data_IF_086106632067
#
_entry.id   IF_086106632067
#
_cell.length_a   1.000
_cell.length_b   1.000
_cell.length_c   1.000
_cell.angle_alpha   90.00
_cell.angle_beta   90.00
_cell.angle_gamma   90.00
#
_symmetry.space_group_name_H-M   'P 1'
#
loop_
_entity.id
_entity.type
_entity.pdbx_description
1 polymer ?
#
# COMPACT_ATOMS: atom_id res chain seq x y z
N UNK A 1 31.46 31.89 -2.20
CA UNK A 1 30.74 31.84 -3.22
C UNK A 1 31.02 30.47 -3.92
N UNK A 2 30.75 29.38 -3.27
CA UNK A 2 30.72 27.68 -3.42
C UNK A 2 29.55 27.80 -3.84
N UNK A 3 28.93 27.90 -5.70
CA UNK A 3 27.51 27.34 -5.82
C UNK A 3 28.37 25.85 -6.68
N UNK A 4 27.44 25.03 -5.43
CA UNK A 4 27.51 23.42 -5.77
C UNK A 4 26.98 23.71 -7.21
N UNK A 5 27.31 22.91 -7.96
CA UNK A 5 26.42 22.06 -9.31
C UNK A 5 25.39 21.15 -8.50
N UNK A 6 24.42 21.05 -8.11
CA UNK A 6 23.60 20.25 -8.55
C UNK A 6 23.55 19.72 -9.50
N UNK A 7 24.39 18.21 -9.69
CA UNK A 7 23.93 17.55 -10.79
C UNK A 7 22.96 16.83 -11.06
N UNK A 8 22.47 17.35 -12.31
CA UNK A 8 20.86 17.02 -12.86
C UNK A 8 20.73 15.60 -13.13
N UNK A 9 21.06 14.98 -12.03
CA UNK A 9 20.16 13.72 -12.40
C UNK A 9 19.15 13.35 -13.47
N UNK A 10 19.04 13.06 -14.75
CA UNK A 10 18.04 12.40 -15.05
C UNK A 10 16.86 11.70 -14.14
N UNK A 11 15.61 12.35 -14.38
CA UNK A 11 14.39 12.20 -13.84
C UNK A 11 13.95 10.56 -14.29
N UNK A 12 13.57 9.65 -13.28
CA UNK A 12 12.58 8.39 -13.50
C UNK A 12 11.90 8.44 -14.20
N UNK A 13 11.66 8.60 -15.87
CA UNK A 13 10.58 8.79 -16.39
C UNK A 13 9.24 7.20 -16.06
N UNK A 14 8.45 7.65 -15.68
CA UNK A 14 7.30 6.80 -14.97
C UNK A 14 6.32 6.68 -15.73
N UNK A 15 5.31 5.76 -15.79
CA UNK A 15 4.47 5.60 -16.13
C UNK A 15 3.01 5.16 -15.45
N UNK A 16 1.76 5.62 -15.18
CA UNK A 16 1.00 4.83 -14.62
C UNK A 16 0.03 3.68 -15.79
N UNK A 17 -0.29 1.98 -15.41
CA UNK A 17 -1.13 1.61 -16.04
C UNK A 17 -2.59 1.96 -15.97
N UNK A 18 -2.99 3.16 -15.29
CA UNK A 18 -4.52 3.69 -14.76
C UNK A 18 -4.65 5.09 -13.68
N UNK A 19 -5.80 5.48 -14.49
CA UNK A 19 -5.98 6.79 -13.97
C UNK A 19 -7.37 6.69 -12.76
N UNK A 20 -7.65 5.58 -12.03
CA UNK A 20 -8.55 5.27 -10.83
C UNK A 20 -8.07 6.16 -10.06
N UNK A 21 -8.96 5.95 -8.99
CA UNK A 21 -8.74 6.15 -7.50
C UNK A 21 -7.36 6.12 -6.95
N UNK A 22 -6.46 4.94 -6.99
CA UNK A 22 -5.39 4.74 -6.67
C UNK A 22 -4.35 5.83 -7.46
N UNK A 23 -4.47 5.92 -8.64
CA UNK A 23 -3.51 6.56 -9.49
C UNK A 23 -3.90 8.13 -9.33
N UNK A 24 -4.57 8.64 -8.89
CA UNK A 24 -4.89 10.15 -8.85
C UNK A 24 -4.37 10.08 -7.14
N UNK A 25 -4.74 9.37 -6.42
CA UNK A 25 -4.75 9.73 -4.60
C UNK A 25 -3.06 9.69 -4.23
N UNK A 26 -2.67 7.81 -4.73
CA UNK A 26 -1.73 7.05 -4.11
C UNK A 26 -0.30 7.47 -4.84
N UNK A 27 -0.49 7.45 -6.57
CA UNK A 27 0.38 7.77 -7.09
C UNK A 27 1.20 8.68 -7.55
N UNK A 28 0.39 9.35 -8.42
CA UNK A 28 0.47 10.64 -9.45
C UNK A 28 0.83 11.87 -8.90
N UNK A 29 0.21 12.10 -7.27
CA UNK A 29 0.94 13.14 -6.58
C UNK A 29 2.38 13.00 -5.99
N UNK A 30 2.76 11.98 -5.93
CA UNK A 30 4.01 11.64 -5.10
C UNK A 30 5.25 11.64 -6.04
N UNK A 31 4.54 10.70 -7.38
CA UNK A 31 6.13 11.06 -8.47
C UNK A 31 5.56 12.34 -9.06
N UNK A 32 4.69 13.68 -9.36
CA UNK A 32 4.85 14.69 -9.97
C UNK A 32 5.58 15.32 -8.77
N UNK A 33 5.55 15.27 -7.69
CA UNK A 33 5.97 16.38 -6.31
C UNK A 33 7.15 15.74 -6.59
N UNK A 34 8.35 14.54 -7.06
CA UNK A 34 9.04 14.28 -6.37
C UNK A 34 10.45 14.51 -7.59
N UNK A 35 11.34 15.05 -6.86
CA UNK A 35 12.30 15.60 -8.10
C UNK A 35 12.72 14.65 -8.39
N UNK A 36 12.91 13.68 -8.42
CA UNK A 36 13.51 12.44 -9.38
C UNK A 36 12.77 11.47 -10.23
N UNK A 37 11.13 11.82 -10.17
CA UNK A 37 11.00 11.26 -10.75
C UNK A 37 10.38 11.82 -11.85
N UNK A 38 9.66 11.82 -13.33
CA UNK A 38 9.35 12.09 -14.02
C UNK A 38 8.07 11.90 -14.36
N UNK A 39 6.49 12.35 -14.26
CA UNK A 39 4.96 11.10 -14.48
C UNK A 39 4.78 11.48 -15.92
N UNK A 40 5.50 10.87 -17.09
CA UNK A 40 5.88 10.50 -18.18
C UNK A 40 4.46 10.32 -19.32
N UNK A 41 3.71 9.16 -18.53
CA UNK A 41 2.83 8.59 -19.36
C UNK A 41 1.55 8.10 -18.38
N UNK A 42 0.26 8.26 -19.18
CA UNK A 42 -0.96 7.44 -18.25
C UNK A 42 -1.80 6.74 -18.92
N UNK A 43 -2.14 5.60 -18.44
CA UNK A 43 -3.30 5.15 -19.18
C UNK A 43 -4.38 5.34 -19.00
N UNK A 44 -5.37 5.50 -19.59
CA UNK A 44 -6.90 6.19 -19.69
C UNK A 44 -7.46 5.31 -21.10
N UNK A 45 -7.91 4.70 -20.84
CA UNK A 45 -8.69 3.84 -22.31
C UNK A 45 -9.62 4.89 -22.92
N UNK A 46 -10.64 5.40 -22.36
CA UNK A 46 -11.91 6.78 -22.91
C UNK A 46 -11.53 7.81 -22.21
N UNK A 47 -10.64 7.81 -21.05
CA UNK A 47 -10.78 9.28 -20.61
C UNK A 47 -9.59 10.34 -20.69
N UNK A 48 -9.91 11.10 -20.00
CA UNK A 48 -8.99 12.58 -20.23
C UNK A 48 -8.54 13.39 -18.73
N UNK A 49 -8.78 12.23 -17.93
CA UNK A 49 -8.85 12.84 -16.42
C UNK A 49 -7.82 13.92 -15.76
N UNK A 50 -6.92 12.70 -16.56
CA UNK A 50 -5.33 13.42 -16.16
C UNK A 50 -4.50 14.76 -16.60
N UNK A 51 -5.31 14.73 -17.58
CA UNK A 51 -5.16 16.20 -18.57
C UNK A 51 -5.02 17.19 -17.64
N UNK A 52 -5.94 17.70 -17.15
CA UNK A 52 -5.96 18.92 -16.23
C UNK A 52 -5.21 19.13 -15.13
N UNK A 53 -4.59 18.40 -14.19
CA UNK A 53 -3.85 17.91 -13.54
C UNK A 53 -2.42 17.19 -13.60
N UNK A 54 -2.24 16.93 -14.58
CA UNK A 54 -1.20 16.32 -15.43
C UNK A 54 -0.76 17.02 -16.88
N UNK A 55 -0.77 17.98 -17.49
CA UNK A 55 -0.89 18.31 -18.64
C UNK A 55 0.36 18.14 -19.48
N UNK A 56 1.70 18.11 -19.02
CA UNK A 56 2.96 17.33 -19.28
C UNK A 56 2.87 15.79 -19.78
N UNK A 57 1.61 14.71 -19.20
CA UNK A 57 2.01 13.96 -19.48
C UNK A 57 1.06 12.98 -20.59
N UNK A 58 1.59 12.12 -21.01
CA UNK A 58 1.22 11.39 -22.20
C UNK A 58 0.04 10.52 -22.44
N UNK A 59 -1.73 10.63 -22.46
CA UNK A 59 -2.34 9.91 -22.11
C UNK A 59 -1.54 8.82 -23.05
N UNK A 60 -2.05 7.68 -22.74
CA UNK A 60 -2.03 6.36 -23.49
C UNK A 60 -2.91 5.48 -23.20
N UNK A 61 -3.78 4.50 -24.57
CA UNK A 61 -5.07 4.22 -24.37
C UNK A 61 -4.86 3.22 -24.12
N UNK A 62 -3.87 2.17 -24.31
CA UNK A 62 -3.47 0.65 -23.67
C UNK A 62 -2.29 0.53 -23.00
N UNK A 63 -2.29 -0.94 -22.00
CA UNK A 63 -1.35 -0.87 -21.54
C UNK A 63 0.17 -1.41 -22.65
N UNK A 64 -0.15 -1.66 -23.51
CA UNK A 64 0.21 -2.06 -24.75
C UNK A 64 1.44 -1.02 -24.93
N UNK A 65 0.46 0.17 -25.65
CA UNK A 65 1.13 1.14 -25.85
C UNK A 65 2.09 1.90 -24.88
N UNK A 66 1.97 1.93 -23.45
CA UNK A 66 2.71 2.10 -22.11
C UNK A 66 4.04 1.70 -22.00
N UNK A 67 3.88 0.01 -22.08
CA UNK A 67 4.95 -0.88 -21.93
C UNK A 67 5.69 -0.83 -23.13
N UNK A 68 5.53 -0.01 -24.23
CA UNK A 68 5.90 0.00 -25.39
C UNK A 68 6.86 1.54 -25.67
N UNK A 69 6.80 2.15 -24.87
CA UNK A 69 6.85 2.97 -24.80
C UNK A 69 8.77 3.40 -24.68
N UNK A 70 9.77 2.99 -25.16
CA UNK A 70 11.18 2.92 -24.87
C UNK A 70 11.73 4.04 -24.12
N UNK A 71 11.27 4.82 -24.06
CA UNK A 71 11.97 6.22 -22.97
C UNK A 71 11.32 5.59 -21.32
N UNK A 72 10.21 5.20 -21.40
CA UNK A 72 9.72 4.94 -19.78
C UNK A 72 10.91 4.14 -18.96
N UNK A 73 11.68 4.15 -18.00
CA UNK A 73 11.86 3.08 -17.18
C UNK A 73 11.11 2.24 -16.27
N UNK A 74 10.27 3.18 -15.49
CA UNK A 74 9.41 2.62 -14.22
C UNK A 74 8.10 2.23 -14.91
N UNK A 75 6.97 1.17 -14.67
CA UNK A 75 5.81 1.03 -14.60
C UNK A 75 4.86 0.98 -13.41
N UNK A 76 3.84 1.73 -13.00
CA UNK A 76 3.50 1.72 -12.01
C UNK A 76 2.16 0.60 -12.02
N UNK A 77 1.76 -0.77 -12.01
CA UNK A 77 0.71 -1.45 -11.77
C UNK A 77 -0.21 -1.02 -10.91
N UNK A 78 -1.02 -0.21 -11.58
CA UNK A 78 -2.09 0.30 -10.17
C UNK A 78 -3.33 -0.33 -10.41
N UNK A 79 -3.93 -1.02 -11.32
CA UNK A 79 -5.04 -1.47 -11.94
C UNK A 79 -5.68 -2.42 -10.71
N UNK A 80 -6.58 -3.32 -11.08
CA UNK A 80 -7.80 -3.99 -9.86
C UNK A 80 -6.71 -5.53 -10.01
N UNK A 81 -6.94 -5.73 -8.54
CA UNK A 81 -5.59 -6.89 -8.54
C UNK A 81 -5.63 -8.12 -8.94
N UNK A 82 -6.61 -8.91 -9.73
CA UNK A 82 -6.88 -10.00 -10.48
C UNK A 82 -5.78 -9.57 -11.97
N UNK A 83 -5.36 -8.23 -12.29
CA UNK A 83 -4.43 -8.32 -13.78
C UNK A 83 -3.25 -7.69 -13.10
N UNK A 84 -2.58 -7.97 -11.61
CA UNK A 84 -1.22 -7.70 -11.32
C UNK A 84 0.03 -8.51 -11.77
N UNK A 85 -0.18 -9.71 -11.64
CA UNK A 85 0.65 -10.58 -12.07
C UNK A 85 0.67 -10.22 -13.93
N UNK A 86 -0.23 -10.49 -14.62
CA UNK A 86 -0.50 -10.09 -15.72
C UNK A 86 0.57 -9.09 -16.04
N UNK A 87 0.35 -7.93 -15.47
CA UNK A 87 0.41 -6.77 -15.64
C UNK A 87 2.18 -6.65 -15.22
N UNK A 88 2.23 -6.75 -14.79
CA UNK A 88 3.80 -7.06 -14.08
C UNK A 88 4.46 -7.88 -14.77
N UNK A 89 4.04 -9.18 -15.01
CA UNK A 89 4.94 -9.87 -15.86
C UNK A 89 5.15 -9.36 -17.11
N UNK A 90 4.96 -8.99 -18.04
CA UNK A 90 4.80 -7.98 -19.13
C UNK A 90 5.28 -6.41 -19.28
N UNK A 91 5.43 -5.95 -18.03
CA UNK A 91 6.51 -5.07 -17.52
C UNK A 91 7.89 -5.30 -17.49
N UNK A 92 8.04 -6.10 -16.81
CA UNK A 92 9.39 -7.06 -16.16
C UNK A 92 10.04 -7.47 -17.94
N UNK A 93 8.71 -8.39 -18.64
CA UNK A 93 9.16 -8.70 -19.76
C UNK A 93 9.89 -7.68 -21.08
N UNK A 94 9.22 -6.71 -21.18
CA UNK A 94 9.77 -5.41 -21.84
C UNK A 94 10.86 -4.36 -21.22
N UNK A 95 11.15 -5.01 -19.91
CA UNK A 95 12.64 -4.38 -19.60
C UNK A 95 12.20 -3.11 -19.16
N UNK A 96 11.50 -2.95 -18.18
CA UNK A 96 10.68 -1.91 -17.28
C UNK A 96 10.91 -2.41 -15.51
N UNK A 97 11.19 -1.33 -14.96
CA UNK A 97 11.29 -1.27 -13.24
C UNK A 97 9.47 -1.44 -13.41
N UNK A 98 9.61 -2.01 -12.15
CA UNK A 98 7.84 -2.07 -11.82
C UNK A 98 7.43 -2.08 -10.33
N UNK A 99 6.43 -1.19 -9.90
CA UNK A 99 5.76 -0.96 -8.60
C UNK A 99 4.25 -1.44 -9.27
N UNK A 100 4.07 -2.82 -7.96
CA UNK A 100 2.87 -3.26 -8.52
C UNK A 100 1.69 -2.73 -6.56
N UNK A 101 0.97 -2.99 -7.19
CA UNK A 101 -0.19 -2.20 -5.95
C UNK A 101 -0.16 -3.14 -5.12
N UNK A 102 -0.85 -2.83 -3.69
CA UNK A 102 -1.18 -4.34 -2.86
C UNK A 102 -2.87 -4.71 -2.89
N UNK A 103 -3.38 -5.84 -2.72
CA UNK A 103 -1.85 -7.01 -2.72
C UNK A 103 -1.37 -7.52 -3.97
N UNK A 104 -0.09 -8.21 -3.55
CA UNK A 104 0.80 -7.86 -4.64
C UNK A 104 0.51 -8.94 -5.35
N UNK A 105 -0.10 -10.06 -5.45
CA UNK A 105 -0.93 -11.04 -6.62
C UNK A 105 -1.88 -12.01 -5.46
N UNK A 106 -2.67 -12.43 -6.33
CA UNK A 106 -3.23 -13.23 -6.01
C UNK A 106 -3.12 -15.07 -5.30
N UNK A 107 -1.99 -15.42 -5.52
CA UNK A 107 -1.00 -16.65 -5.08
C UNK A 107 0.17 -16.40 -4.68
N UNK A 108 0.59 -17.04 -3.97
CA UNK A 108 2.00 -17.09 -3.37
C UNK A 108 2.93 -17.29 -4.57
N UNK A 109 2.78 -18.29 -5.63
CA UNK A 109 3.48 -18.59 -6.89
C UNK A 109 3.25 -17.70 -7.73
N UNK A 110 2.43 -16.71 -8.23
CA UNK A 110 2.74 -15.50 -9.38
C UNK A 110 3.35 -14.41 -8.37
N UNK A 111 3.46 -14.42 -7.27
CA UNK A 111 4.24 -13.90 -6.51
C UNK A 111 5.70 -14.27 -6.51
N UNK A 112 6.16 -15.31 -6.57
CA UNK A 112 7.72 -15.94 -6.86
C UNK A 112 8.33 -15.90 -7.74
N UNK A 113 6.98 -16.01 -8.86
CA UNK A 113 7.67 -15.94 -10.75
C UNK A 113 7.67 -14.74 -10.70
N UNK A 114 7.07 -13.40 -10.45
CA UNK A 114 7.24 -11.91 -10.40
C UNK A 114 8.97 -11.60 -10.22
N UNK A 115 9.27 -12.14 -8.65
CA UNK A 115 10.49 -12.08 -7.64
C UNK A 115 11.57 -12.43 -8.76
N UNK A 116 11.16 -13.78 -9.27
CA UNK A 116 12.39 -14.57 -10.09
C UNK A 116 12.67 -14.11 -11.04
N UNK A 117 11.82 -13.76 -12.08
CA UNK A 117 11.69 -12.98 -13.54
C UNK A 117 12.25 -11.25 -13.58
N UNK A 118 11.96 -10.63 -12.22
CA UNK A 118 12.70 -9.18 -12.14
C UNK A 118 14.07 -9.69 -11.79
N UNK A 119 14.41 -10.38 -10.73
CA UNK A 119 16.10 -11.04 -10.64
C UNK A 119 16.42 -11.44 -11.59
N UNK A 120 16.14 -12.31 -12.59
CA UNK A 120 17.02 -12.89 -14.27
C UNK A 120 17.16 -11.79 -14.68
N UNK A 121 16.25 -10.45 -14.68
CA UNK A 121 16.02 -9.17 -15.55
C UNK A 121 17.21 -7.79 -15.38
N UNK A 122 17.68 -8.25 -13.83
CA UNK A 122 17.96 -7.59 -13.27
C UNK A 122 17.38 -5.59 -13.11
N UNK A 123 16.11 -6.45 -13.00
CA UNK A 123 15.12 -5.05 -12.66
C UNK A 123 14.81 -5.05 -11.40
N UNK A 124 14.51 -3.77 -11.11
CA UNK A 124 13.64 -4.08 -9.81
C UNK A 124 12.38 -3.66 -9.55
N UNK A 125 11.47 -5.05 -8.66
CA UNK A 125 10.32 -5.35 -8.19
C UNK A 125 9.68 -4.78 -6.88
N UNK A 126 8.74 -3.69 -6.85
CA UNK A 126 8.26 -2.98 -5.35
C UNK A 126 7.15 -3.42 -5.54
N UNK A 127 6.25 -3.82 -4.25
CA UNK A 127 5.04 -3.51 -3.33
C UNK A 127 4.68 -2.45 -3.37
N UNK A 128 3.58 -2.26 -3.38
CA UNK A 128 3.54 -0.53 -3.33
C UNK A 128 2.89 -0.77 -1.31
N UNK A 129 3.37 -1.17 -0.29
CA UNK A 129 2.80 -1.39 1.02
C UNK A 129 3.14 0.38 1.59
N UNK A 130 2.42 0.84 1.06
CA UNK A 130 2.27 2.71 1.04
C UNK A 130 1.88 2.43 2.57
N UNK A 131 1.22 1.79 3.46
CA UNK A 131 1.13 2.16 4.82
C UNK A 131 2.29 1.94 5.90
N UNK A 132 3.31 1.62 5.55
CA UNK A 132 4.43 1.33 6.40
C UNK A 132 5.10 2.89 6.47
N UNK A 133 4.73 3.51 5.78
CA UNK A 133 4.76 5.23 5.65
C UNK A 133 4.05 6.48 6.59
N UNK A 134 2.99 5.83 6.82
CA UNK A 134 1.72 6.26 7.71
C UNK A 134 2.17 6.55 8.79
N UNK A 135 2.05 7.85 9.22
CA UNK A 135 2.30 8.44 10.49
C UNK A 135 2.30 7.89 12.32
N UNK A 136 1.14 7.05 12.20
CA UNK A 136 0.85 6.38 13.10
C UNK A 136 1.57 5.31 13.11
N UNK A 137 2.53 4.04 11.96
CA UNK A 137 3.15 2.97 11.93
C UNK A 137 4.32 3.36 11.92
N UNK A 138 4.53 4.43 11.42
CA UNK A 138 5.98 5.47 11.74
C UNK A 138 5.93 5.20 13.30
N UNK A 139 5.26 6.20 13.78
CA UNK A 139 5.05 6.34 15.68
C UNK A 139 5.30 4.93 16.16
N UNK A 140 4.62 4.20 15.61
CA UNK A 140 4.35 2.90 16.48
C UNK A 140 6.20 1.76 16.09
N UNK A 141 6.79 2.23 15.53
CA UNK A 141 8.18 1.96 14.85
C UNK A 141 9.27 2.34 16.25
N UNK A 142 9.38 3.74 16.37
CA UNK A 142 9.74 4.82 16.61
C UNK A 142 9.88 4.23 18.35
N UNK A 143 8.41 4.04 18.75
CA UNK A 143 8.61 3.78 20.20
C UNK A 143 9.05 2.70 20.54
N UNK A 144 8.89 1.60 19.61
CA UNK A 144 9.72 0.13 19.44
C UNK A 144 10.97 -0.19 19.96
N UNK A 145 11.64 0.91 18.70
CA UNK A 145 13.13 0.91 18.86
C UNK A 145 13.57 1.63 19.85
N UNK A 146 13.11 2.52 20.26
CA UNK A 146 13.07 3.54 21.53
C UNK A 146 12.99 2.94 22.98
N UNK A 147 12.56 1.57 22.89
CA UNK A 147 12.45 0.43 23.95
C UNK A 147 11.19 1.14 25.04
N UNK A 148 10.43 2.24 24.63
CA UNK A 148 9.74 3.22 25.14
C UNK A 148 8.52 2.48 26.59
N UNK A 149 8.13 1.47 26.33
CA UNK A 149 7.26 0.35 26.71
C UNK A 149 8.00 -0.62 27.37
N UNK A 150 9.40 -0.73 27.82
CA UNK A 150 9.88 -2.04 28.42
C UNK A 150 9.60 -3.05 27.47
N UNK A 151 9.72 -4.22 27.62
CA UNK A 151 9.57 -5.73 26.85
C UNK A 151 8.34 -5.68 26.85
N UNK A 152 7.89 -5.71 25.29
CA UNK A 152 6.13 -5.34 24.69
C UNK A 152 5.35 -6.59 24.86
N UNK A 153 4.53 -7.12 25.49
CA UNK A 153 3.69 -7.87 26.13
C UNK A 153 2.79 -8.49 24.60
N UNK A 154 2.14 -7.19 23.89
CA UNK A 154 0.81 -7.26 23.18
C UNK A 154 0.98 -6.58 22.57
N UNK A 155 0.34 -6.73 20.91
CA UNK A 155 0.26 -5.72 20.04
C UNK A 155 -1.20 -5.40 19.18
N UNK A 156 -1.89 -4.90 19.08
CA UNK A 156 -3.45 -4.94 18.73
C UNK A 156 -3.05 -3.63 17.37
N UNK A 157 -3.36 -4.24 16.35
CA UNK A 157 -4.09 -3.73 14.95
C UNK A 157 -5.24 -3.91 14.29
N UNK A 158 -5.94 -2.71 14.56
CA UNK A 158 -7.62 -2.80 14.41
C UNK A 158 -7.62 -1.47 13.08
N UNK A 159 -8.78 -2.19 12.17
CA UNK A 159 -9.61 -1.04 11.29
C UNK A 159 -10.30 -1.28 11.39
N UNK A 160 -10.85 -0.33 12.08
CA UNK A 160 -12.46 -0.06 12.56
C UNK A 160 -13.38 0.31 11.41
N UNK A 161 -14.26 0.28 10.62
CA UNK A 161 -14.94 0.62 9.59
C UNK A 161 -16.71 0.82 9.63
N UNK A 162 -17.69 1.36 9.71
CA UNK A 162 -18.90 1.34 9.43
C UNK A 162 -18.88 0.99 8.20
N UNK A 163 -20.03 0.43 7.54
CA UNK A 163 -20.43 -0.05 6.08
C UNK A 163 -21.14 -0.91 6.18
N UNK A 164 -22.47 -0.58 6.64
CA UNK A 164 -23.47 -1.80 6.78
C UNK A 164 -24.64 -2.15 5.68
N UNK A 165 -23.77 -1.96 4.38
CA UNK A 165 -24.46 -2.30 3.12
C UNK A 165 -23.09 -2.94 2.24
N UNK A 166 -23.73 -3.52 0.79
CA UNK A 166 -22.97 -3.97 -0.05
C UNK A 166 -22.72 -2.92 -1.34
N UNK A 167 -21.72 -2.16 -0.84
CA UNK A 167 -21.56 -1.32 -2.47
C UNK A 167 -21.87 -1.90 -3.62
N UNK A 168 -22.38 -1.66 -4.98
CA UNK A 168 -23.13 -1.59 -5.78
C UNK A 168 -22.08 -1.66 -6.62
N UNK A 169 -21.91 -2.58 -7.86
CA UNK A 169 -21.01 -2.26 -8.97
C UNK A 169 -19.70 -1.99 -8.55
N UNK A 170 -18.89 -3.01 -7.80
CA UNK A 170 -17.53 -3.01 -7.41
C UNK A 170 -17.19 -4.35 -7.24
N UNK A 171 -15.84 -4.72 -8.12
CA UNK A 171 -15.06 -6.18 -7.88
C UNK A 171 -15.43 -6.83 -6.53
N UNK A 172 -14.36 -5.85 -5.68
CA UNK A 172 -14.64 -6.36 -4.49
C UNK A 172 -15.48 -6.76 -3.99
N UNK A 173 -16.71 -6.76 -3.99
CA UNK A 173 -18.06 -7.08 -3.50
C UNK A 173 -18.38 -8.57 -3.96
N UNK A 174 -17.33 -9.10 -5.28
CA UNK A 174 -18.23 -10.07 -6.49
C UNK A 174 -18.04 -11.20 -5.92
N UNK A 175 -16.78 -11.57 -4.98
CA UNK A 175 -16.69 -12.84 -4.23
C UNK A 175 -15.40 -13.49 -5.59
N UNK A 176 -15.22 -12.48 -6.35
CA UNK A 176 -13.73 -12.68 -7.44
C UNK A 176 -12.88 -13.10 -6.78
N UNK A 177 -11.58 -13.61 -7.45
CA UNK A 177 -10.16 -13.50 -6.36
C UNK A 177 -9.52 -11.65 -6.73
N UNK A 178 -9.00 -11.90 -5.07
CA UNK A 178 -8.62 -10.43 -4.35
C UNK A 178 -10.03 -9.59 -3.94
N UNK A 179 -11.00 -10.15 -3.60
CA UNK A 179 -12.36 -9.61 -2.97
C UNK A 179 -12.02 -9.59 -1.96
N UNK A 180 -13.00 -9.03 -1.18
CA UNK A 180 -13.10 -8.85 0.78
C UNK A 180 -12.27 -7.65 1.79
N UNK A 181 -12.67 -7.99 2.79
CA UNK A 181 -11.89 -7.30 3.82
C UNK A 181 -10.48 -7.70 4.18
N UNK A 182 -9.91 -9.14 4.00
CA UNK A 182 -8.48 -9.41 4.18
C UNK A 182 -7.58 -8.89 2.78
N UNK A 183 -8.34 -9.38 1.74
CA UNK A 183 -7.18 -8.70 0.96
C UNK A 183 -6.92 -7.34 1.05
N UNK A 184 -8.26 -6.62 1.37
CA UNK A 184 -7.92 -4.85 1.24
C UNK A 184 -7.38 -4.63 2.28
N UNK A 185 -8.37 -4.48 3.42
CA UNK A 185 -7.32 -4.38 4.58
C UNK A 185 -5.98 -5.18 5.40
N UNK A 186 -6.70 -6.60 5.71
CA UNK A 186 -5.56 -7.35 6.17
C UNK A 186 -4.30 -7.30 5.27
N UNK A 187 -4.11 -7.29 3.94
CA UNK A 187 -2.87 -6.63 3.32
C UNK A 187 -2.26 -6.39 3.81
N UNK A 188 -2.23 -4.58 4.37
CA UNK A 188 -1.59 -3.90 5.13
C UNK A 188 -1.49 -4.31 6.90
N UNK A 189 -2.49 -4.56 7.43
CA UNK A 189 -2.01 -5.23 9.18
C UNK A 189 -1.53 -5.98 9.43
N UNK A 190 -1.19 -7.27 8.42
CA UNK A 190 -0.11 -8.23 7.98
C UNK A 190 1.03 -7.78 7.39
N UNK A 191 1.43 -7.09 6.99
CA UNK A 191 2.60 -6.27 6.51
C UNK A 191 3.15 -5.40 7.34
N UNK A 192 2.31 -4.82 7.75
CA UNK A 192 2.90 -4.10 9.03
C UNK A 192 3.24 -4.93 10.25
N UNK A 193 2.59 -5.94 10.63
CA UNK A 193 3.24 -6.66 11.57
C UNK A 193 3.92 -7.42 11.30
N UNK A 194 4.43 -7.78 10.43
CA UNK A 194 5.35 -8.87 9.86
C UNK A 194 6.57 -8.06 9.86
N UNK A 195 6.54 -6.72 9.23
CA UNK A 195 7.39 -5.58 8.91
C UNK A 195 8.42 -5.28 10.77
N UNK A 196 7.87 -5.47 11.74
CA UNK A 196 7.67 -4.88 12.97
C UNK A 196 8.72 -6.51 13.60
N UNK A 197 7.30 -7.85 13.85
CA UNK A 197 7.75 -9.03 14.09
C UNK A 197 8.78 -9.79 13.22
N UNK A 198 8.67 -10.10 12.62
CA UNK A 198 8.97 -11.14 11.16
C UNK A 198 8.38 -11.83 11.53
N UNK A 199 8.09 -13.07 10.29
CA UNK A 199 7.05 -14.07 9.93
C UNK A 199 6.86 -14.93 11.19
N UNK A 200 5.40 -15.02 11.29
CA UNK A 200 4.86 -16.25 12.78
C UNK A 200 4.99 -17.34 12.33
N UNK A 201 5.44 -18.35 12.96
CA UNK A 201 5.56 -20.01 13.19
C UNK A 201 4.13 -20.45 12.85
N UNK A 202 3.37 -19.96 13.52
CA UNK A 202 1.44 -20.17 12.69
C UNK A 202 0.78 -18.97 12.99
N UNK A 203 -0.31 -19.44 11.96
CA UNK A 203 -1.41 -18.16 12.11
C UNK A 203 -2.89 -19.01 12.52
N UNK A 204 -3.79 -18.36 13.34
CA UNK A 204 -5.33 -18.58 13.73
C UNK A 204 -5.79 -17.55 13.42
N UNK A 205 -6.79 -17.65 12.68
CA UNK A 205 -7.91 -16.76 12.01
C UNK A 205 -9.07 -17.05 11.88
N UNK A 206 -9.88 -16.08 12.60
CA UNK A 206 -11.50 -16.18 12.41
C UNK A 206 -11.72 -14.81 11.07
N UNK A 207 -11.91 -15.78 9.75
CA UNK A 207 -12.43 -14.95 9.08
C UNK A 207 -14.49 -15.09 8.60
N UNK A 208 -14.99 -14.09 8.53
CA UNK A 208 -16.72 -13.91 8.18
C UNK A 208 -17.26 -13.27 7.16
N UNK A 209 -18.17 -13.37 6.65
CA UNK A 209 -18.95 -12.59 6.21
C UNK A 209 -20.79 -12.86 7.20
N UNK A 210 -20.58 -10.98 7.44
CA UNK A 210 -21.36 -11.01 8.27
C UNK A 210 -22.65 -9.97 8.05
N UNK A 211 -22.14 -9.02 7.05
CA UNK A 211 -23.20 -8.51 5.79
C UNK A 211 -23.94 -9.42 5.65
N UNK A 212 -25.49 -9.25 5.50
CA UNK A 212 -26.69 -9.72 4.80
C UNK A 212 -26.46 -9.45 3.27
N UNK A 213 -26.47 -10.84 2.51
CA UNK A 213 -26.25 -10.73 1.66
C UNK A 213 -24.85 -10.22 0.75
N UNK A 214 -23.87 -10.09 1.74
CA UNK A 214 -22.43 -10.01 0.84
C UNK A 214 -22.04 -11.64 0.56
N UNK A 215 -20.78 -11.32 -0.66
CA UNK A 215 -20.47 -12.64 -1.07
C UNK A 215 -18.47 -12.99 -0.74
N UNK A 216 -18.34 -12.08 -0.10
CA UNK A 216 -16.77 -11.87 0.49
C UNK A 216 -16.74 -11.49 1.92
N UNK A 217 -15.58 -12.02 2.38
CA UNK A 217 -15.15 -11.86 4.02
C UNK A 217 -15.34 -10.14 4.03
N UNK A 218 -16.23 -10.11 5.07
CA UNK A 218 -16.23 -8.11 5.80
C UNK A 218 -15.82 -8.05 7.44
N UNK A 219 -15.07 -9.26 8.07
CA UNK A 219 -15.00 -9.24 9.21
C UNK A 219 -13.50 -10.40 9.14
N UNK A 220 -12.51 -9.90 10.00
CA UNK A 220 -11.12 -10.71 10.09
C UNK A 220 -10.94 -10.54 11.94
N UNK A 221 -10.58 -11.78 12.67
CA UNK A 221 -9.26 -11.60 13.54
C UNK A 221 -8.40 -12.50 13.33
N UNK A 222 -7.34 -12.13 13.20
CA UNK A 222 -5.98 -12.51 13.03
C UNK A 222 -4.64 -12.50 14.06
N UNK A 223 -4.68 -13.80 14.72
CA UNK A 223 -3.39 -13.95 15.61
C UNK A 223 -2.15 -14.54 14.91
N UNK A 224 -1.09 -14.04 14.98
CA UNK A 224 0.06 -13.97 14.47
C UNK A 224 0.95 -14.68 15.64
N UNK A 225 1.54 -16.37 15.69
CA UNK A 225 1.57 -17.23 17.25
C UNK A 225 3.48 -16.98 16.78
N UNK A 226 3.89 -16.41 17.74
CA UNK A 226 5.77 -16.77 17.92
C UNK A 226 6.20 -15.99 16.84
N UNK A 227 6.26 -14.66 16.58
CA UNK A 227 7.21 -14.28 14.90
C UNK A 227 8.33 -14.15 15.67
N UNK A 228 8.76 -14.32 14.56
CA UNK A 228 10.40 -14.72 14.27
C UNK A 228 10.98 -13.59 15.15
N UNK A 229 10.55 -12.48 15.08
CA UNK A 229 11.82 -11.42 16.33
C UNK A 229 11.29 -11.18 17.50
N UNK A 230 9.81 -11.47 17.73
CA UNK A 230 9.41 -11.04 18.95
C UNK A 230 8.25 -12.64 19.49
N UNK A 231 9.04 -13.41 19.53
CA UNK A 231 8.47 -14.78 20.04
C UNK A 231 7.14 -14.89 20.60
N UNK A 232 7.21 -14.13 22.09
CA UNK A 232 6.35 -13.87 23.30
C UNK A 232 5.36 -13.13 23.08
N UNK A 233 5.44 -12.07 21.80
CA UNK A 233 4.17 -10.95 22.02
C UNK A 233 3.41 -11.68 21.50
N UNK A 234 2.08 -11.12 22.13
CA UNK A 234 0.61 -12.09 21.67
C UNK A 234 0.29 -10.19 20.37
N UNK A 235 0.19 -11.67 19.32
CA UNK A 235 -0.10 -10.02 18.01
C UNK A 235 -1.70 -10.06 17.58
N UNK A 236 -2.91 -9.55 17.94
CA UNK A 236 -3.98 -9.81 17.22
C UNK A 236 -4.26 -8.59 15.95
N UNK A 237 -4.41 -9.15 15.10
CA UNK A 237 -4.83 -7.83 14.06
C UNK A 237 -6.63 -7.98 13.97
N UNK A 238 -7.16 -7.30 13.37
CA UNK A 238 -8.46 -6.94 13.53
C UNK A 238 -9.32 -5.76 12.96
N UNK A 239 -10.45 -6.14 11.58
CA UNK A 239 -10.76 -5.56 10.76
C UNK A 239 -12.27 -6.18 11.00
N UNK A 240 -13.19 -4.48 10.52
CA UNK A 240 -14.67 -5.37 10.46
C UNK A 240 -15.58 -4.13 9.81
N UNK A 241 -16.25 -4.61 8.74
CA UNK A 241 -17.37 -3.09 8.23
C UNK A 241 -18.25 -3.08 8.94
N UNK A 242 -18.88 -3.67 10.23
CA UNK A 242 -19.87 -3.70 11.30
C UNK A 242 -19.29 -3.12 12.38
N UNK A 243 -18.36 -2.14 12.81
CA UNK A 243 -17.52 -1.42 13.72
C UNK A 243 -17.72 -0.27 13.57
N UNK A 244 -19.36 -0.06 14.43
CA UNK A 244 -19.22 1.74 14.93
C UNK A 244 -18.81 2.52 15.48
N UNK A 245 -18.73 2.16 16.43
CA UNK A 245 -17.52 2.91 17.67
C UNK A 245 -16.33 2.87 17.34
N UNK A 246 -15.42 3.89 17.57
CA UNK A 246 -14.25 4.61 16.97
C UNK A 246 -13.15 3.58 17.98
N UNK A 247 -13.18 2.45 17.57
CA UNK A 247 -11.92 1.50 18.58
C UNK A 247 -10.58 2.07 18.04
N UNK A 248 -9.51 1.82 19.01
CA UNK A 248 -7.77 2.15 18.47
C UNK A 248 -7.52 1.79 17.30
N UNK A 249 -6.82 2.78 16.79
CA UNK A 249 -6.02 2.19 15.58
C UNK A 249 -4.85 1.03 15.80
N UNK A 250 -4.49 1.13 17.16
CA UNK A 250 -3.10 0.42 17.93
C UNK A 250 -3.24 0.60 19.19
N UNK A 251 -2.95 -0.64 20.03
CA UNK A 251 -2.63 -0.82 21.17
C UNK A 251 -1.65 -1.42 21.08
N UNK A 252 -0.85 -1.38 21.87
CA UNK A 252 0.69 -1.59 22.47
C UNK A 252 0.60 -1.53 24.03
N UNK A 253 1.02 -2.85 24.64
CA UNK A 253 1.43 -3.15 25.67
C UNK A 253 2.36 -3.23 26.70
N UNK A 254 2.92 -3.13 27.12
CA UNK A 254 4.60 -3.17 27.81
C UNK A 254 4.73 -3.47 29.00
N UNK A 255 5.43 -3.42 29.27
CA UNK A 255 6.26 -4.26 31.50
C UNK A 255 6.46 -2.18 31.83
N UNK A 256 6.46 -1.49 30.90
CA UNK A 256 6.85 -0.17 31.89
C UNK A 256 5.51 0.69 31.19
N UNK A 257 4.88 0.91 30.16
CA UNK A 257 3.87 1.84 29.40
C UNK A 257 2.82 0.98 28.53
N UNK A 258 2.26 1.58 28.24
CA UNK A 258 1.40 1.16 27.30
C UNK A 258 1.13 2.60 25.90
N UNK A 259 0.88 2.13 24.90
CA UNK A 259 0.61 2.85 23.83
C UNK A 259 -0.82 2.78 23.33
N UNK A 260 -1.78 3.77 23.07
CA UNK A 260 -2.66 4.06 22.40
C UNK A 260 -3.09 4.59 21.13
N UNK A 261 -3.19 4.43 20.07
CA UNK A 261 -3.37 5.64 19.31
C UNK A 261 -4.99 5.36 18.03
N UNK A 262 -5.60 6.70 18.45
CA UNK A 262 -7.09 6.66 17.51
C UNK A 262 -6.71 7.36 15.94
N UNK A 263 -7.65 6.70 15.31
CA UNK A 263 -8.08 7.66 14.01
C UNK A 263 -6.54 6.97 12.99
N UNK A 264 -7.03 7.34 11.70
CA UNK A 264 -5.74 6.75 10.86
C UNK A 264 -4.92 8.06 10.51
N UNK A 265 -3.50 7.86 9.62
CA UNK A 265 -3.21 8.95 8.81
C UNK A 265 -3.95 10.28 8.12
N UNK A 266 -3.95 11.44 8.66
CA UNK A 266 -4.43 12.28 8.17
C UNK A 266 -4.19 12.63 6.63
N UNK A 267 -2.98 12.37 6.24
CA UNK A 267 -2.49 12.70 4.65
C UNK A 267 -3.52 11.99 3.49
N UNK A 268 -3.62 10.49 4.07
CA UNK A 268 -4.99 10.02 3.08
C UNK A 268 -6.03 11.00 2.71
N UNK A 269 -6.48 11.88 3.27
CA UNK A 269 -7.27 12.23 3.55
C UNK A 269 -7.45 13.67 2.93
N UNK A 270 -5.73 14.18 2.76
CA UNK A 270 -5.68 15.85 2.26
C UNK A 270 -5.53 14.65 0.96
N UNK A 271 -5.20 14.57 0.15
CA UNK A 271 -4.36 13.49 -0.93
C UNK A 271 -5.97 13.30 -1.34
N UNK A 272 -6.84 13.24 -0.74
CA UNK A 272 -8.31 13.03 -1.52
C UNK A 272 -8.82 14.04 -1.64
N UNK A 273 -8.33 15.06 -0.93
CA UNK A 273 -8.93 16.50 -1.36
C UNK A 273 -8.23 17.25 -2.36
N UNK A 274 -7.16 16.41 -2.76
CA UNK A 274 -6.30 17.32 -4.13
C UNK A 274 -4.92 18.25 -3.58
N UNK A 275 -5.06 18.10 -2.18
CA UNK A 275 -3.81 18.37 -1.45
C UNK A 275 -2.23 17.68 -1.58
N UNK A 276 -1.41 18.24 -2.42
CA UNK A 276 -0.50 17.79 -3.15
C UNK A 276 0.36 16.87 -1.94
N UNK A 277 1.46 16.19 -1.56
CA UNK A 277 2.49 16.24 -0.60
C UNK A 277 3.37 17.15 -0.72
N UNK A 278 3.82 17.74 0.36
CA UNK A 278 5.29 18.46 -0.06
C UNK A 278 6.00 17.73 0.64
N UNK A 279 7.15 17.38 -0.57
CA UNK A 279 8.67 16.86 0.31
C UNK A 279 9.29 17.83 0.52
N UNK A 280 9.23 17.84 1.66
CA UNK A 280 10.11 18.34 2.90
C UNK A 280 11.66 17.11 2.54
N UNK A 281 12.26 17.52 2.06
CA UNK A 281 13.52 16.87 1.95
C UNK A 281 14.64 16.87 3.04
N UNK A 282 14.54 16.03 4.00
CA UNK A 282 14.90 15.59 5.49
C UNK A 282 13.98 16.03 6.89
N UNK A 283 12.71 15.63 6.59
CA UNK A 283 12.14 15.85 7.36
C UNK A 283 10.20 14.66 7.27
N UNK A 284 10.54 13.50 7.18
CA UNK A 284 9.70 12.50 6.84
C UNK A 284 9.25 12.34 8.34
N UNK A 285 8.12 12.23 8.62
CA UNK A 285 6.99 12.36 10.12
C UNK A 285 7.19 13.32 11.04
N UNK A 286 7.00 14.82 10.51
CA UNK A 286 6.29 15.44 11.97
C UNK A 286 5.03 15.33 12.01
N UNK A 287 4.76 14.41 12.63
CA UNK A 287 2.96 14.16 13.66
C UNK A 287 2.65 15.44 13.83
N UNK A 288 1.94 16.29 13.44
CA UNK A 288 1.25 17.45 14.28
C UNK A 288 0.50 16.98 15.62
N UNK A 289 1.58 16.98 16.60
CA UNK A 289 0.75 16.90 18.14
C UNK A 289 0.29 17.87 18.66
#
# INVERSE_FOLDING_TARGET
MLQEKESCMDKIKTGLAAFGMSGQVFHAPFISTNPHFELTAITERSKELSKMKYPQSRIVRSFEELIGMEELELVVVNTPDSSHYEYARRALEAGKHVIVEKPFTTTVEEGEELVALAAEKGLTLSVYQNRRWDCDFLTVKEILDKGLLGRLVEFESTFPRYRNFIKPNTWKETGESGGGLTYNLGAHVIDQAVQLFGMPEAVFADIATLRTGGKVDDYFIIHLLKPAHAPEVKITLKASYLMCENEPRFVLHGTEGSYVKYGLDPQEADLTKGILPILCIGEIGRAHV
#
